data_IF_463840986421
#
_entry.id   IF_463840986421
#
_cell.length_a   1.000
_cell.length_b   1.000
_cell.length_c   1.000
_cell.angle_alpha   90.00
_cell.angle_beta   90.00
_cell.angle_gamma   90.00
#
_symmetry.space_group_name_H-M   'P 1'
#
loop_
_entity.id
_entity.type
_entity.pdbx_description
1 polymer ?
#
# COMPACT_ATOMS: atom_id res chain seq x y z
N UNK A 1 -1.33 11.39 5.82
CA UNK A 1 -1.14 10.37 4.04
C UNK A 1 -1.50 12.02 4.08
N UNK A 2 -0.53 12.15 2.53
CA UNK A 2 -1.31 13.17 1.31
C UNK A 2 -0.73 11.98 -0.33
N UNK A 3 -1.96 12.80 -0.87
CA UNK A 3 -1.66 12.28 -2.39
C UNK A 3 -0.45 11.60 -2.70
N UNK A 4 0.32 12.40 -2.37
CA UNK A 4 1.76 11.67 -2.71
C UNK A 4 1.77 10.44 -2.35
N UNK A 5 2.09 9.59 -0.49
CA UNK A 5 2.08 8.75 -0.60
C UNK A 5 0.84 7.94 -1.08
N UNK A 6 -0.15 8.57 -0.86
CA UNK A 6 -1.15 7.34 -1.59
C UNK A 6 -0.58 6.81 -2.82
N UNK A 7 -0.27 7.59 -3.89
CA UNK A 7 0.46 7.24 -5.09
C UNK A 7 1.47 6.30 -5.37
N UNK A 8 2.51 6.48 -4.29
CA UNK A 8 3.70 5.43 -4.10
C UNK A 8 2.94 3.89 -3.54
N UNK A 9 2.49 4.52 -2.07
CA UNK A 9 1.70 2.95 -1.90
C UNK A 9 0.85 1.96 -2.71
N UNK A 10 -0.45 3.17 -4.07
CA UNK A 10 -0.75 2.00 -4.83
C UNK A 10 -0.20 1.44 -5.78
N UNK A 11 1.69 2.34 -6.34
CA UNK A 11 2.42 1.79 -6.96
C UNK A 11 2.99 0.56 -6.47
N UNK A 12 3.52 0.64 -5.10
CA UNK A 12 4.02 -1.10 -4.08
C UNK A 12 2.79 -1.51 -4.22
N UNK A 13 1.77 -1.41 -3.61
CA UNK A 13 0.76 -2.57 -3.93
C UNK A 13 0.57 -3.16 -5.08
N UNK A 14 0.46 -2.31 -6.15
CA UNK A 14 0.21 -3.08 -7.58
C UNK A 14 1.19 -3.90 -7.83
N UNK A 15 2.54 -3.53 -7.97
CA UNK A 15 3.69 -4.56 -8.31
C UNK A 15 3.81 -5.47 -7.61
N UNK A 16 3.38 -5.69 -6.20
CA UNK A 16 4.18 -6.68 -5.17
C UNK A 16 2.97 -7.39 -5.46
N UNK A 17 1.74 -7.32 -5.42
CA UNK A 17 0.18 -7.95 -5.25
C UNK A 17 0.30 -9.42 -5.44
N UNK A 18 1.10 -9.17 -7.11
CA UNK A 18 1.15 -10.07 -8.07
C UNK A 18 1.88 -10.80 -8.21
N UNK A 19 3.17 -10.66 -7.34
CA UNK A 19 4.63 -11.16 -7.07
C UNK A 19 4.85 -11.85 -5.83
N UNK A 20 5.59 -13.27 -6.05
CA UNK A 20 5.89 -14.35 -5.00
C UNK A 20 6.58 -13.48 -3.62
N UNK A 21 6.28 -12.17 -3.20
CA UNK A 21 7.32 -11.57 -2.85
C UNK A 21 6.89 -10.45 -1.34
N UNK A 22 5.35 -11.04 -1.04
CA UNK A 22 4.78 -10.48 -0.03
C UNK A 22 4.46 -9.17 -0.19
N UNK A 23 3.12 -8.41 -0.63
CA UNK A 23 2.84 -6.94 -0.61
C UNK A 23 2.86 -6.57 0.61
N UNK A 24 2.35 -7.08 1.64
CA UNK A 24 2.06 -6.57 2.98
C UNK A 24 3.40 -6.17 3.47
N UNK A 25 4.51 -7.04 3.70
CA UNK A 25 5.65 -6.75 3.97
C UNK A 25 6.40 -5.25 3.02
N UNK A 26 6.05 -5.27 2.27
CA UNK A 26 6.51 -3.80 1.72
C UNK A 26 5.77 -2.50 1.77
N UNK A 27 4.62 -3.08 1.73
CA UNK A 27 3.58 -1.94 2.30
C UNK A 27 3.75 -1.38 3.88
N UNK A 28 3.89 -2.12 5.05
CA UNK A 28 4.79 -1.98 6.03
C UNK A 28 5.82 -0.98 5.82
N UNK A 29 7.24 -1.52 5.00
CA UNK A 29 8.28 -0.75 4.70
C UNK A 29 8.17 0.23 4.09
N UNK A 30 7.33 0.03 3.22
CA UNK A 30 7.23 1.43 2.16
C UNK A 30 6.22 2.68 3.34
N UNK A 31 5.74 2.20 3.68
CA UNK A 31 4.75 3.64 4.52
C UNK A 31 5.58 4.14 6.03
N UNK A 32 6.79 3.10 6.56
CA UNK A 32 7.65 3.38 7.20
C UNK A 32 8.67 4.78 6.68
N UNK A 33 9.04 4.32 5.51
CA UNK A 33 10.15 4.99 4.86
C UNK A 33 9.68 6.37 4.39
N UNK A 34 8.17 6.64 3.91
CA UNK A 34 7.62 7.89 3.77
C UNK A 34 7.51 8.43 4.88
N UNK A 35 7.63 7.63 6.14
CA UNK A 35 7.38 8.73 7.08
C UNK A 35 5.53 8.74 7.78
N UNK A 36 5.08 7.86 7.05
CA UNK A 36 3.08 7.70 7.21
C UNK A 36 2.92 7.20 8.49
N UNK A 37 2.29 8.26 9.15
CA UNK A 37 1.70 7.99 10.42
C UNK A 37 0.63 6.52 10.43
N UNK A 38 0.73 5.74 11.40
CA UNK A 38 -0.34 4.56 11.13
C UNK A 38 -1.72 5.10 11.64
N UNK A 39 -2.09 6.03 11.60
CA UNK A 39 -3.51 6.36 12.01
C UNK A 39 -4.42 5.30 11.27
N UNK A 40 -5.97 5.08 12.25
CA UNK A 40 -6.47 4.13 11.87
C UNK A 40 -7.36 4.31 10.37
N UNK A 41 -7.12 5.37 9.46
CA UNK A 41 -7.35 5.76 8.40
C UNK A 41 -6.40 5.61 7.49
N UNK A 42 -4.86 5.21 7.65
CA UNK A 42 -3.65 5.03 7.26
C UNK A 42 -4.34 3.45 6.83
N UNK A 43 -3.89 2.67 8.37
CA UNK A 43 -4.22 1.12 8.09
C UNK A 43 -5.11 0.75 7.12
N UNK A 44 -6.58 1.51 7.08
CA UNK A 44 -7.85 1.18 6.52
C UNK A 44 -7.27 1.66 5.07
N UNK A 45 -6.49 1.84 4.55
CA UNK A 45 -6.21 2.32 3.49
C UNK A 45 -5.41 1.59 2.74
N UNK A 46 -4.63 1.17 3.60
CA UNK A 46 -3.39 -0.35 3.24
C UNK A 46 -4.26 -1.08 3.15
N UNK A 47 -5.56 -1.55 3.37
CA UNK A 47 -6.27 -3.11 3.18
C UNK A 47 -7.00 -2.60 2.23
N UNK A 48 -8.07 -1.36 1.78
CA UNK A 48 -8.85 -1.07 0.98
C UNK A 48 -7.63 -0.84 -0.38
N UNK A 49 -6.34 -0.45 -0.63
CA UNK A 49 -5.70 -0.16 -1.85
C UNK A 49 -5.56 -2.24 -2.72
N UNK A 50 -5.81 -2.88 -1.60
CA UNK A 50 -5.74 -4.45 -2.23
C UNK A 50 -6.97 -4.68 -3.10
N UNK A 51 -8.04 -3.79 -2.82
CA UNK A 51 -9.20 -4.07 -3.60
C UNK A 51 -8.87 -3.65 -4.94
N UNK A 52 -7.99 -2.61 -5.20
CA UNK A 52 -7.57 -2.35 -6.45
C UNK A 52 -6.86 -3.31 -7.49
N UNK A 53 -6.03 -3.74 -6.43
CA UNK A 53 -5.43 -4.91 -7.04
C UNK A 53 -6.49 -6.14 -7.81
N UNK A 54 -6.93 -6.75 -6.96
CA UNK A 54 -7.97 -7.47 -7.34
C UNK A 54 -8.84 -7.56 -8.24
N UNK A 55 -9.54 -5.46 -8.27
CA UNK A 55 -10.09 -5.76 -9.48
C UNK A 55 -9.40 -5.27 -11.19
N UNK A 56 -7.91 -5.49 -10.96
CA UNK A 56 -7.57 -5.29 -12.37
C UNK A 56 -6.90 -7.01 -12.84
N UNK A 57 -7.60 -8.03 -12.18
CA UNK A 57 -8.04 -9.49 -12.56
C UNK A 57 -9.28 -9.62 -13.04
#
# INVERSE_FOLDING_TARGET
MTYWHALLLAIVEGLTEFLPVSSTGHMIIASQLLGVAMTPFAKLFLVVIQLGAILSV
#
